data_IF_279962492514
#
_entry.id   IF_279962492514
#
_cell.length_a   1.000
_cell.length_b   1.000
_cell.length_c   1.000
_cell.angle_alpha   90.00
_cell.angle_beta   90.00
_cell.angle_gamma   90.00
#
_symmetry.space_group_name_H-M   'P 1'
#
loop_
_entity.id
_entity.type
_entity.pdbx_description
1 polymer ?
#
# COMPACT_ATOMS: atom_id res chain seq x y z
N UNK A 1 -15.06 -18.51 1.41
CA UNK A 1 -15.23 -16.81 0.99
C UNK A 1 -15.13 -16.48 -0.35
N UNK A 2 -14.25 -17.17 -0.89
CA UNK A 2 -14.08 -16.45 -2.40
C UNK A 2 -15.11 -17.23 -3.35
N UNK A 3 -15.87 -18.68 -3.12
CA UNK A 3 -16.63 -19.44 -3.40
C UNK A 3 -18.31 -18.76 -3.58
N UNK A 4 -18.01 -17.25 -2.17
CA UNK A 4 -19.49 -16.57 -2.48
C UNK A 4 -19.26 -15.16 -3.38
N UNK A 5 -18.13 -15.42 -4.51
CA UNK A 5 -17.82 -14.72 -5.45
C UNK A 5 -18.46 -14.89 -7.06
N UNK A 6 -19.09 -16.33 -6.63
CA UNK A 6 -19.40 -16.98 -8.10
C UNK A 6 -18.04 -17.49 -9.01
N UNK A 7 -18.28 -16.94 -10.32
CA UNK A 7 -17.62 -17.02 -11.71
C UNK A 7 -16.86 -15.35 -11.54
N UNK A 8 -16.74 -14.59 -10.72
CA UNK A 8 -16.60 -13.20 -10.58
C UNK A 8 -14.72 -13.58 -10.09
N UNK A 9 -14.20 -14.66 -9.32
CA UNK A 9 -13.29 -14.35 -8.74
C UNK A 9 -13.24 -16.56 -8.43
N UNK A 10 -11.80 -16.84 -9.18
CA UNK A 10 -11.39 -18.14 -9.13
C UNK A 10 -10.46 -18.55 -8.31
N UNK A 11 -9.89 -19.42 -7.62
CA UNK A 11 -9.04 -19.47 -6.03
C UNK A 11 -8.12 -20.84 -7.41
N UNK A 12 -6.22 -20.01 -7.41
CA UNK A 12 -5.94 -20.92 -7.76
C UNK A 12 -4.48 -21.23 -6.63
N UNK A 13 -4.21 -22.23 -6.49
CA UNK A 13 -3.25 -22.80 -5.95
C UNK A 13 -1.85 -23.16 -6.60
N UNK A 14 -0.68 -22.08 -6.88
CA UNK A 14 0.65 -22.33 -7.52
C UNK A 14 1.71 -23.09 -6.89
N UNK A 15 2.32 -23.78 -7.64
CA UNK A 15 3.74 -24.92 -6.52
C UNK A 15 4.59 -23.24 -6.65
N UNK A 16 5.23 -23.64 -5.48
CA UNK A 16 6.13 -22.40 -4.82
C UNK A 16 7.17 -21.92 -5.80
N UNK A 17 8.09 -23.08 -6.55
CA UNK A 17 8.93 -22.94 -7.11
C UNK A 17 8.74 -22.85 -8.80
N UNK A 18 7.46 -22.61 -8.95
CA UNK A 18 6.95 -22.45 -10.54
C UNK A 18 6.01 -21.09 -10.80
N UNK A 19 6.33 -19.92 -9.65
CA UNK A 19 4.98 -19.30 -9.57
C UNK A 19 6.23 -17.92 -10.01
N UNK A 20 5.88 -17.46 -11.17
CA UNK A 20 6.25 -15.67 -11.51
C UNK A 20 5.97 -14.40 -10.69
N UNK A 21 4.84 -14.71 -10.51
CA UNK A 21 4.52 -13.75 -8.54
C UNK A 21 5.40 -14.30 -7.73
N UNK A 22 5.78 -15.19 -7.20
CA UNK A 22 6.74 -15.56 -6.00
C UNK A 22 7.87 -14.98 -6.58
N UNK A 23 8.70 -15.04 -7.40
CA UNK A 23 9.48 -14.49 -8.16
C UNK A 23 9.83 -13.14 -7.96
N UNK A 24 8.85 -12.47 -9.07
CA UNK A 24 8.47 -10.91 -9.02
C UNK A 24 8.75 -10.49 -7.81
N UNK A 25 8.00 -10.82 -6.54
CA UNK A 25 7.98 -10.25 -5.26
C UNK A 25 9.38 -10.80 -4.45
N UNK A 26 9.86 -11.44 -4.42
CA UNK A 26 11.13 -12.31 -3.97
C UNK A 26 10.91 -13.31 -2.94
N UNK A 27 9.40 -13.74 -2.94
CA UNK A 27 8.85 -15.14 -1.88
C UNK A 27 9.83 -16.28 -1.90
N UNK A 28 10.33 -16.24 -1.05
CA UNK A 28 11.56 -17.66 -1.03
C UNK A 28 10.61 -18.46 0.22
N UNK A 29 9.54 -18.64 0.88
CA UNK A 29 8.71 -19.08 1.50
C UNK A 29 7.36 -19.41 1.23
N UNK A 30 6.80 -20.32 2.06
CA UNK A 30 5.00 -20.31 1.73
C UNK A 30 4.30 -20.05 3.45
N UNK A 31 3.34 -19.87 3.43
CA UNK A 31 2.40 -19.71 1.88
C UNK A 31 2.71 -17.34 1.91
N UNK A 32 2.45 -17.64 0.53
CA UNK A 32 2.30 -16.13 0.13
C UNK A 32 0.79 -16.12 -0.52
N UNK A 33 -0.03 -15.08 -0.30
CA UNK A 33 -1.36 -14.88 -0.71
C UNK A 33 -1.30 -13.46 -2.06
N UNK A 34 -1.65 -13.46 -3.04
CA UNK A 34 -2.36 -12.81 -4.28
C UNK A 34 -3.43 -12.36 -4.59
N UNK A 35 -4.13 -11.14 -4.52
CA UNK A 35 -5.23 -11.05 -5.58
C UNK A 35 -4.84 -10.56 -7.07
N UNK A 36 -4.86 -11.32 -7.82
CA UNK A 36 -4.75 -11.64 -8.97
C UNK A 36 -2.63 -11.00 -9.02
N UNK A 37 -2.61 -9.97 -9.20
CA UNK A 37 -0.82 -9.53 -9.15
C UNK A 37 -0.16 -8.96 -7.76
N UNK A 38 -1.52 -9.10 -6.94
CA UNK A 38 -0.98 -7.95 -5.94
C UNK A 38 -0.67 -8.85 -4.40
N UNK A 39 0.51 -8.78 -4.37
CA UNK A 39 0.45 -9.52 -2.86
C UNK A 39 -0.29 -8.57 -1.76
N UNK A 40 -1.11 -9.56 -1.15
CA UNK A 40 -1.68 -9.14 0.17
C UNK A 40 -1.06 -10.07 1.15
N UNK A 41 -0.37 -11.25 1.10
CA UNK A 41 0.00 -11.50 2.65
C UNK A 41 1.24 -12.31 2.31
N UNK A 42 2.28 -11.90 3.28
CA UNK A 42 3.58 -12.57 3.08
C UNK A 42 3.63 -14.07 3.79
N UNK A 43 4.85 -14.94 4.00
CA UNK A 43 4.85 -16.11 5.16
C UNK A 43 5.05 -15.92 6.04
N UNK A 44 5.73 -14.30 6.40
CA UNK A 44 6.05 -13.74 7.93
C UNK A 44 4.41 -13.13 8.41
N UNK A 45 3.75 -13.20 7.92
CA UNK A 45 1.99 -12.38 8.00
C UNK A 45 1.74 -13.30 8.97
N UNK A 46 1.98 -14.69 8.48
CA UNK A 46 1.15 -16.55 8.87
C UNK A 46 2.36 -16.50 9.87
N UNK A 47 3.36 -16.62 10.34
CA UNK A 47 4.36 -17.00 10.85
C UNK A 47 5.52 -16.71 11.19
N UNK A 48 6.05 -16.82 12.77
CA UNK A 48 7.31 -15.93 12.63
C UNK A 48 8.79 -16.45 11.91
N UNK A 49 8.34 -16.28 10.67
CA UNK A 49 9.86 -16.72 9.66
C UNK A 49 11.13 -15.97 9.71
N UNK A 50 11.57 -15.82 11.30
CA UNK A 50 12.76 -14.84 11.18
C UNK A 50 11.79 -13.07 11.72
N UNK A 51 10.87 -13.11 11.95
CA UNK A 51 10.28 -12.04 12.47
C UNK A 51 10.00 -11.79 13.84
N UNK A 52 10.80 -12.34 14.80
CA UNK A 52 10.32 -12.34 16.52
C UNK A 52 8.89 -11.99 16.44
N UNK A 53 8.57 -13.17 16.05
CA UNK A 53 6.74 -13.25 16.14
C UNK A 53 5.72 -11.98 15.26
N UNK A 54 6.21 -10.56 15.09
CA UNK A 54 5.42 -10.23 14.77
C UNK A 54 5.59 -10.04 12.83
N UNK A 55 4.16 -10.21 12.90
CA UNK A 55 3.11 -10.63 11.44
C UNK A 55 2.03 -10.42 11.55
N UNK A 56 1.49 -9.18 10.28
CA UNK A 56 -0.06 -9.08 10.22
C UNK A 56 -1.19 -9.88 10.97
N UNK A 57 -1.05 -11.29 10.60
CA UNK A 57 -1.98 -12.15 11.27
C UNK A 57 -1.63 -13.61 12.00
N UNK A 58 -0.53 -12.83 13.03
CA UNK A 58 -0.03 -13.78 14.29
C UNK A 58 -0.65 -13.38 15.98
N UNK A 59 -1.36 -14.16 16.12
CA UNK A 59 -0.86 -15.94 15.75
C UNK A 59 -1.91 -16.56 15.71
N UNK A 60 -1.62 -17.18 14.31
CA UNK A 60 -2.53 -17.33 13.27
C UNK A 60 -3.73 -18.96 14.29
N UNK A 61 -3.13 -19.05 14.94
CA UNK A 61 -4.36 -19.16 15.71
C UNK A 61 -5.80 -18.50 16.59
N UNK A 62 -5.44 -17.41 16.35
CA UNK A 62 -6.33 -16.16 17.15
C UNK A 62 -7.27 -16.71 15.69
N UNK A 63 -9.09 -16.24 16.21
CA UNK A 63 -9.86 -16.37 15.34
C UNK A 63 -10.31 -15.01 14.63
N UNK A 64 -9.98 -13.82 15.51
CA UNK A 64 -9.40 -12.67 15.18
C UNK A 64 -8.66 -12.16 14.05
N UNK A 65 -7.08 -12.95 14.10
CA UNK A 65 -6.37 -13.06 12.97
C UNK A 65 -6.71 -13.30 12.04
N UNK A 66 -7.07 -14.80 12.22
CA UNK A 66 -8.34 -15.00 10.44
C UNK A 66 -9.27 -14.22 9.95
N UNK A 67 -10.00 -13.63 10.74
CA UNK A 67 -10.88 -13.06 10.19
C UNK A 67 -10.30 -11.62 9.52
N UNK A 68 -9.41 -11.43 9.97
CA UNK A 68 -8.59 -9.72 9.43
C UNK A 68 -8.12 -10.58 8.08
N UNK A 69 -7.64 -11.66 8.12
CA UNK A 69 -7.25 -12.04 6.54
C UNK A 69 -8.27 -12.02 5.69
N UNK A 70 -9.24 -12.56 5.65
CA UNK A 70 -10.48 -12.71 5.53
C UNK A 70 -11.21 -10.99 4.79
N UNK A 71 -11.37 -10.36 5.84
CA UNK A 71 -11.17 -9.23 5.77
C UNK A 71 -10.74 -8.40 4.37
N UNK A 72 -9.22 -8.47 4.71
CA UNK A 72 -8.49 -7.93 4.21
C UNK A 72 -8.66 -8.71 2.14
N UNK A 73 -8.82 -9.63 1.95
CA UNK A 73 -8.89 -10.09 0.99
C UNK A 73 -9.69 -9.68 0.39
N UNK A 74 -11.31 -9.72 1.02
CA UNK A 74 -12.54 -9.76 0.66
C UNK A 74 -12.25 -8.21 0.19
N UNK A 75 -11.85 -7.17 0.88
CA UNK A 75 -11.26 -5.64 0.26
C UNK A 75 -10.65 -5.91 -0.85
N UNK A 76 -9.79 -6.33 -1.05
CA UNK A 76 -8.95 -6.18 -2.38
C UNK A 76 -9.26 -7.34 -2.97
N UNK A 77 -10.47 -8.22 -3.19
CA UNK A 77 -11.17 -8.94 -4.60
C UNK A 77 -11.96 -7.67 -5.09
N UNK A 78 -12.85 -7.24 -3.75
CA UNK A 78 -14.00 -5.94 -4.13
C UNK A 78 -13.41 -5.00 -4.90
N UNK A 79 -12.02 -4.20 -4.74
CA UNK A 79 -11.52 -3.33 -4.89
C UNK A 79 -11.19 -3.81 -6.96
N UNK A 80 -10.78 -4.99 -6.78
CA UNK A 80 -10.45 -5.65 -8.34
C UNK A 80 -11.81 -5.86 -8.96
N UNK A 81 -12.68 -6.33 -8.47
CA UNK A 81 -14.35 -6.20 -9.23
C UNK A 81 -14.51 -5.24 -9.57
N UNK A 82 -14.77 -3.97 -8.96
CA UNK A 82 -15.04 -2.70 -9.13
C UNK A 82 -14.16 -1.95 -9.89
N UNK A 83 -13.31 -2.28 -10.50
CA UNK A 83 -12.37 -2.18 -11.61
C UNK A 83 -11.31 -0.92 -11.07
N UNK A 84 -11.34 -1.45 -10.07
CA UNK A 84 -10.16 0.01 -8.90
C UNK A 84 -8.73 -0.90 -9.92
N UNK A 85 -7.75 0.04 -10.57
CA UNK A 85 -6.74 0.15 -11.09
C UNK A 85 -5.73 -0.86 -10.32
N UNK A 86 -5.17 -1.73 -10.64
CA UNK A 86 -4.01 -2.58 -9.92
C UNK A 86 -3.39 -2.67 -11.34
N UNK A 87 -2.26 -2.14 -11.23
CA UNK A 87 -1.16 -1.96 -12.46
C UNK A 87 -1.82 -2.27 -13.53
N UNK A 88 -1.51 -1.21 -14.89
CA UNK A 88 -1.56 -1.80 -16.29
C UNK A 88 -0.57 -2.98 -16.37
N UNK A 89 -1.49 -3.92 -16.87
CA UNK A 89 -1.21 -4.62 -17.94
C UNK A 89 -1.72 -3.79 -19.03
N UNK A 90 -0.75 -3.20 -19.94
CA UNK A 90 -1.19 -2.67 -21.44
C UNK A 90 -2.43 -3.03 -21.78
N UNK A 91 -3.06 -2.93 -21.94
CA UNK A 91 -4.66 -2.21 -22.13
C UNK A 91 -4.87 -0.63 -22.94
N UNK A 92 -5.02 -1.36 -24.18
CA UNK A 92 -5.35 0.06 -25.42
C UNK A 92 -6.80 1.19 -25.05
N UNK A 93 -5.79 2.26 -25.39
CA UNK A 93 -6.50 3.18 -24.94
C UNK A 93 -8.32 3.35 -24.56
N UNK A 94 -8.98 3.74 -23.39
CA UNK A 94 -10.54 4.26 -24.02
C UNK A 94 -10.79 3.64 -22.09
N UNK A 95 -11.29 4.86 -21.55
CA UNK A 95 -12.03 4.87 -20.49
C UNK A 95 -11.11 5.07 -19.32
N UNK A 96 -10.56 5.71 -18.77
CA UNK A 96 -10.19 6.17 -17.59
C UNK A 96 -11.46 6.19 -16.67
N UNK A 97 -11.26 5.74 -15.41
CA UNK A 97 -12.19 5.57 -14.59
C UNK A 97 -12.11 7.03 -13.90
N UNK A 98 -13.26 7.83 -13.82
CA UNK A 98 -14.07 8.88 -13.29
C UNK A 98 -12.67 9.20 -11.86
N UNK A 99 -11.46 9.99 -12.32
CA UNK A 99 -10.56 10.26 -11.16
C UNK A 99 -11.16 10.66 -10.13
N UNK A 100 -10.72 9.28 -9.12
CA UNK A 100 -11.04 9.72 -7.72
C UNK A 100 -9.87 10.43 -6.88
N UNK A 101 -10.51 11.89 -6.39
CA UNK A 101 -9.25 12.81 -5.75
C UNK A 101 -8.86 11.94 -4.84
N UNK A 102 -7.67 12.59 -3.96
CA UNK A 102 -7.39 12.20 -2.52
C UNK A 102 -8.59 12.71 -1.73
N UNK A 103 -8.74 12.34 -0.38
CA UNK A 103 -10.24 12.54 0.02
C UNK A 103 -10.21 14.02 0.97
N UNK A 104 -10.70 14.50 0.78
CA UNK A 104 -11.10 16.08 1.85
C UNK A 104 -11.06 16.07 2.91
N UNK A 105 -9.77 15.57 3.66
CA UNK A 105 -10.05 15.69 5.39
C UNK A 105 -8.83 16.70 5.88
N UNK A 106 -9.30 16.96 6.70
CA UNK A 106 -8.25 17.65 7.62
C UNK A 106 -6.89 17.18 8.40
N UNK A 107 -5.94 16.75 8.27
CA UNK A 107 -4.93 16.05 8.66
C UNK A 107 -4.02 16.92 9.72
N UNK A 108 -3.62 16.16 11.10
CA UNK A 108 -2.27 16.55 11.94
C UNK A 108 -0.99 15.82 11.58
N UNK A 109 -0.29 16.45 11.13
CA UNK A 109 1.03 15.63 11.22
C UNK A 109 2.10 15.75 12.76
N UNK A 110 2.85 14.92 12.61
CA UNK A 110 3.74 14.36 13.67
C UNK A 110 4.14 15.32 14.30
N UNK A 111 3.99 16.67 13.89
CA UNK A 111 4.90 17.64 14.50
C UNK A 111 3.39 18.62 15.28
N UNK A 112 2.47 18.10 15.38
CA UNK A 112 1.15 19.17 15.39
C UNK A 112 0.86 19.93 14.58
N UNK A 113 1.15 19.95 13.37
CA UNK A 113 0.50 20.89 12.34
C UNK A 113 -0.53 20.43 11.38
N UNK A 114 -1.23 20.97 11.35
CA UNK A 114 -2.48 20.79 10.48
C UNK A 114 -2.41 21.02 9.04
N UNK A 115 -3.06 20.59 8.20
CA UNK A 115 -2.72 19.95 6.91
C UNK A 115 -4.17 19.62 5.87
N UNK A 116 -4.18 19.98 4.88
CA UNK A 116 -5.03 19.32 3.76
C UNK A 116 -4.51 18.79 2.38
N UNK A 117 -4.79 18.01 1.84
CA UNK A 117 -4.05 17.54 0.54
C UNK A 117 -4.67 18.53 -0.47
N UNK A 118 -5.63 19.41 -0.38
CA UNK A 118 -6.15 20.39 -1.01
C UNK A 118 -5.08 21.47 -1.00
N UNK A 119 -4.48 21.71 -0.08
CA UNK A 119 -3.54 22.48 0.36
C UNK A 119 -1.93 22.45 -0.15
N UNK A 120 -1.63 21.29 -0.55
CA UNK A 120 -1.12 20.75 -1.38
C UNK A 120 -0.87 20.76 -2.68
N UNK A 121 -1.75 21.29 -3.35
CA UNK A 121 -2.12 21.20 -4.84
C UNK A 121 -0.88 22.25 -5.83
N UNK A 122 -0.57 21.50 -6.94
CA UNK A 122 0.69 22.29 -7.89
C UNK A 122 1.63 21.42 -7.99
N UNK A 123 1.92 20.40 -6.85
CA UNK A 123 3.00 19.25 -7.35
C UNK A 123 2.22 17.97 -7.11
N UNK A 124 2.61 17.16 -7.73
CA UNK A 124 2.57 15.81 -7.66
C UNK A 124 2.45 15.40 -5.88
N UNK A 125 1.66 14.24 -5.76
CA UNK A 125 1.41 14.13 -4.01
C UNK A 125 1.48 12.29 -4.15
N UNK A 126 2.24 12.08 -3.55
CA UNK A 126 2.87 10.76 -3.21
C UNK A 126 2.52 10.27 -1.72
N UNK A 127 1.34 9.48 -1.21
CA UNK A 127 0.55 8.99 -0.78
C UNK A 127 0.96 7.71 0.02
N UNK A 128 1.84 7.17 1.17
CA UNK A 128 2.00 6.01 1.50
C UNK A 128 1.26 5.61 2.77
N UNK A 129 1.07 4.44 2.51
CA UNK A 129 0.48 3.66 4.16
C UNK A 129 1.43 2.53 4.42
N UNK A 130 2.31 3.03 5.33
CA UNK A 130 2.88 2.01 5.97
C UNK A 130 2.76 1.76 7.46
N UNK A 131 3.89 0.28 7.95
CA UNK A 131 3.50 -0.07 9.50
C UNK A 131 5.12 -0.22 10.05
N UNK A 132 5.24 -0.04 10.92
CA UNK A 132 6.84 0.23 11.90
C UNK A 132 7.18 -1.65 11.56
N UNK A 133 6.36 -3.17 11.47
CA UNK A 133 6.83 -4.08 11.65
C UNK A 133 6.50 -4.02 9.84
N UNK A 134 6.47 -3.46 8.93
CA UNK A 134 6.94 -3.97 7.63
C UNK A 134 7.87 -3.56 7.17
N UNK A 135 8.75 -4.37 6.97
CA UNK A 135 10.40 -4.25 6.13
C UNK A 135 10.44 -3.64 4.68
N UNK A 136 9.50 -4.21 3.82
CA UNK A 136 9.31 -3.30 2.38
C UNK A 136 9.02 -2.12 2.80
N UNK A 137 8.09 -1.63 4.05
CA UNK A 137 7.62 -0.34 3.91
C UNK A 137 8.92 0.25 4.22
N UNK A 138 9.48 -0.35 5.19
CA UNK A 138 10.87 0.67 5.37
C UNK A 138 11.80 0.95 4.61
N UNK A 139 11.84 -0.18 3.50
CA UNK A 139 12.80 0.02 2.49
C UNK A 139 12.13 1.28 1.42
N UNK A 140 11.06 1.23 1.51
CA UNK A 140 10.28 2.40 0.41
C UNK A 140 10.94 3.81 1.25
N UNK A 141 10.08 3.98 2.87
CA UNK A 141 10.42 4.96 3.24
C UNK A 141 11.68 5.34 3.21
N UNK A 142 12.53 4.85 3.05
CA UNK A 142 14.15 4.78 3.09
C UNK A 142 14.61 5.21 1.67
N UNK A 143 14.12 5.01 0.34
CA UNK A 143 13.92 5.70 -0.80
C UNK A 143 13.75 6.94 -1.04
N UNK A 144 12.45 7.44 -0.85
CA UNK A 144 11.62 8.43 -0.44
C UNK A 144 12.72 9.96 -0.53
N UNK A 145 13.69 9.80 0.48
CA UNK A 145 14.51 10.65 0.31
C UNK A 145 15.33 11.18 -0.87
N UNK A 146 15.17 10.37 -1.85
CA UNK A 146 15.85 10.63 -3.21
C UNK A 146 14.99 11.12 -4.12
N UNK A 147 13.90 11.43 -3.44
CA UNK A 147 12.73 12.44 -4.15
C UNK A 147 12.69 13.96 -3.78
N UNK A 148 13.13 14.72 -5.19
CA UNK A 148 13.62 16.14 -4.84
C UNK A 148 12.05 16.53 -3.86
N UNK A 149 11.88 17.16 -3.48
CA UNK A 149 10.83 17.86 -2.70
C UNK A 149 10.45 18.82 -3.00
N UNK A 150 10.80 19.42 -4.30
CA UNK A 150 10.43 20.86 -5.17
C UNK A 150 9.63 19.85 -6.44
N UNK A 151 9.14 18.76 -6.39
CA UNK A 151 8.48 18.19 -7.73
C UNK A 151 7.54 17.21 -7.14
N UNK A 152 8.10 16.89 -5.81
CA UNK A 152 6.77 16.09 -5.57
C UNK A 152 6.15 16.24 -3.89
N UNK A 153 4.90 16.04 -3.28
CA UNK A 153 4.98 16.21 -1.98
C UNK A 153 4.44 14.60 -1.44
N UNK A 154 5.48 14.58 -0.32
CA UNK A 154 5.11 13.33 0.56
C UNK A 154 4.24 13.41 1.33
N UNK A 155 3.49 12.31 1.27
CA UNK A 155 2.48 11.84 2.88
C UNK A 155 2.73 10.31 3.65
N UNK A 156 3.30 10.36 4.55
CA UNK A 156 3.26 8.64 4.87
C UNK A 156 1.98 8.60 5.97
N UNK A 157 1.38 7.59 5.85
CA UNK A 157 0.39 7.60 7.04
C UNK A 157 0.82 6.06 7.59
N UNK A 158 1.17 6.08 8.76
CA UNK A 158 1.51 5.16 9.61
C UNK A 158 0.21 4.24 10.13
N UNK A 159 0.24 3.22 9.89
CA UNK A 159 -1.14 1.99 10.19
C UNK A 159 -0.48 0.97 11.41
N UNK A 160 -1.50 0.37 11.98
CA UNK A 160 -0.68 -0.48 12.79
C UNK A 160 0.41 0.01 13.58
N UNK A 161 0.83 0.77 14.12
CA UNK A 161 1.88 1.12 14.43
C UNK A 161 1.88 2.04 15.98
N UNK A 162 2.43 1.86 16.73
CA UNK A 162 2.59 2.90 17.85
C UNK A 162 3.71 4.15 17.73
N UNK A 163 3.29 5.10 18.51
CA UNK A 163 3.73 6.30 18.06
C UNK A 163 5.84 6.59 17.96
N UNK A 164 5.98 6.21 19.13
CA UNK A 164 7.15 6.26 19.41
C UNK A 164 8.41 5.20 18.55
N UNK A 165 7.45 4.01 18.09
CA UNK A 165 8.02 3.34 16.88
C UNK A 165 8.22 4.09 15.55
N UNK A 166 6.57 4.46 14.80
CA UNK A 166 6.99 5.36 14.49
C UNK A 166 7.81 6.54 14.06
N UNK A 167 8.31 7.26 15.03
CA UNK A 167 9.15 8.39 15.71
C UNK A 167 10.67 7.85 15.43
N UNK A 168 11.02 6.69 16.08
CA UNK A 168 12.28 6.12 15.41
C UNK A 168 12.28 5.30 14.24
N UNK A 169 11.76 4.98 13.33
CA UNK A 169 11.76 4.47 11.97
C UNK A 169 11.68 5.87 11.33
N UNK A 170 10.91 6.76 11.09
CA UNK A 170 11.39 8.24 10.52
C UNK A 170 12.54 9.09 11.02
N UNK A 171 13.17 8.62 12.02
CA UNK A 171 14.49 8.85 12.54
C UNK A 171 15.98 8.34 11.86
N UNK A 172 15.20 7.39 11.40
CA UNK A 172 16.64 5.98 10.79
C UNK A 172 16.49 6.12 9.04
N UNK A 173 15.12 6.11 8.59
CA UNK A 173 14.77 6.63 7.30
C UNK A 173 15.10 7.86 6.53
N UNK A 174 15.12 8.79 7.65
CA UNK A 174 15.25 9.77 6.79
C UNK A 174 13.92 10.18 6.18
N UNK A 175 12.98 9.75 6.01
CA UNK A 175 11.70 9.64 5.26
C UNK A 175 11.51 11.33 4.96
N UNK A 176 11.23 12.09 3.74
CA UNK A 176 10.66 13.39 3.72
C UNK A 176 9.57 13.60 4.19
N UNK A 177 8.68 14.85 4.12
CA UNK A 177 7.57 15.24 4.05
C UNK A 177 6.83 14.88 5.34
N UNK A 178 5.35 15.02 5.45
CA UNK A 178 4.56 14.94 6.37
C UNK A 178 4.28 13.53 6.80
N UNK A 179 4.15 13.56 7.73
CA UNK A 179 3.50 12.20 8.47
C UNK A 179 2.81 12.32 9.25
N UNK A 180 1.71 11.37 9.04
CA UNK A 180 0.34 11.05 10.72
C UNK A 180 0.40 9.65 10.72
N UNK A 181 -0.51 9.34 12.22
CA UNK A 181 -0.70 8.56 12.45
C UNK A 181 -2.14 8.15 11.61
N UNK A 182 -2.34 6.82 11.20
CA UNK A 182 -3.95 5.93 10.51
C UNK A 182 -4.76 6.47 11.89
N UNK A 183 -6.23 7.22 11.11
CA UNK A 183 -7.18 6.72 11.61
C UNK A 183 -8.40 5.69 11.31
N UNK A 184 -9.53 4.90 11.87
CA UNK A 184 -10.65 4.41 10.72
C UNK A 184 -11.00 5.43 9.85
N UNK A 185 -11.46 6.86 10.32
CA UNK A 185 -12.45 7.12 9.26
C UNK A 185 -11.01 7.44 8.35
N UNK A 186 -9.91 8.04 8.28
CA UNK A 186 -9.13 8.32 7.30
C UNK A 186 -9.00 7.24 6.56
N UNK A 187 -8.89 5.92 6.80
CA UNK A 187 -8.85 4.15 6.28
C UNK A 187 -9.99 4.51 4.94
N UNK A 188 -10.80 4.85 5.74
CA UNK A 188 -12.37 4.87 5.30
C UNK A 188 -12.40 5.88 3.56
N UNK A 189 -11.95 6.75 4.43
CA UNK A 189 -11.75 7.81 3.20
C UNK A 189 -10.89 7.39 2.28
N UNK A 190 -10.05 6.41 1.96
CA UNK A 190 -9.34 6.06 1.07
C UNK A 190 -9.81 4.98 0.46
N UNK A 191 -11.44 4.30 1.00
CA UNK A 191 -11.87 3.29 0.91
C UNK A 191 -11.31 2.06 1.36
N UNK A 192 -10.68 2.23 2.21
CA UNK A 192 -10.12 1.08 2.97
C UNK A 192 -8.51 0.78 2.61
N UNK A 193 -7.92 -0.18 3.72
CA UNK A 193 -6.45 -0.53 3.40
C UNK A 193 -6.04 -2.11 3.35
N UNK A 194 -6.33 -2.77 2.05
CA UNK A 194 -5.62 -4.22 2.25
C UNK A 194 -4.84 -4.89 2.45
N UNK A 195 -3.47 -4.03 2.40
CA UNK A 195 -1.98 -4.53 2.66
C UNK A 195 -1.06 -2.83 2.67
N UNK A 196 0.10 -3.47 3.36
CA UNK A 196 1.05 -2.30 2.91
C UNK A 196 2.15 -2.77 2.87
N UNK A 197 3.04 -1.84 1.88
CA UNK A 197 2.76 -0.81 1.21
C UNK A 197 2.05 -0.65 0.26
N UNK A 198 1.17 0.35 0.75
CA UNK A 198 0.22 0.86 -0.74
C UNK A 198 0.44 2.46 -0.37
N UNK A 199 0.38 2.59 -1.86
CA UNK A 199 1.02 4.24 -2.27
C UNK A 199 0.12 4.79 -3.71
N UNK A 200 -0.70 6.13 -3.10
CA UNK A 200 -1.40 7.13 -3.69
C UNK A 200 -0.54 7.58 -4.72
N UNK A 201 -0.12 7.60 -5.87
CA UNK A 201 -0.39 9.04 -6.59
C UNK A 201 -0.81 10.03 -7.52
N UNK A 202 -0.76 10.92 -6.87
CA UNK A 202 -1.85 12.02 -7.57
C UNK A 202 -1.20 13.16 -8.19
N UNK A 203 -1.86 13.73 -8.99
CA UNK A 203 -1.43 14.71 -9.74
C UNK A 203 -1.54 15.88 -8.70
N UNK A 204 -0.45 17.05 -9.66
CA UNK A 204 -0.88 18.33 -9.03
C UNK A 204 -2.44 18.79 -8.43
N UNK A 205 -3.54 18.68 -9.41
CA UNK A 205 -4.93 18.89 -8.67
C UNK A 205 -5.59 17.85 -7.79
N UNK A 206 -4.37 17.19 -7.24
CA UNK A 206 -4.95 16.20 -6.52
C UNK A 206 -5.74 14.54 -6.31
N UNK A 207 -5.75 14.25 -7.89
CA UNK A 207 -6.38 13.07 -8.63
C UNK A 207 -5.80 12.35 -8.39
N UNK A 208 -6.09 10.81 -8.07
CA UNK A 208 -5.64 9.77 -8.21
C UNK A 208 -5.29 9.33 -9.11
N UNK A 209 -3.55 9.40 -9.60
CA UNK A 209 -3.22 8.61 -11.26
C UNK A 209 -3.03 7.39 -11.07
N UNK A 210 -2.32 7.06 -9.83
CA UNK A 210 -2.28 5.62 -9.80
C UNK A 210 -2.39 4.85 -8.55
N UNK A 211 -2.74 3.85 -7.75
CA UNK A 211 -2.29 3.12 -6.91
C UNK A 211 -1.15 1.93 -6.95
N UNK A 212 -0.56 2.10 -6.38
CA UNK A 212 0.30 0.87 -5.79
C UNK A 212 0.29 0.18 -4.82
N UNK A 213 0.32 -1.50 -4.87
CA UNK A 213 0.08 -2.20 -3.69
C UNK A 213 1.19 -3.13 -3.73
N UNK A 214 1.53 -3.27 -2.14
CA UNK A 214 2.86 -4.40 -2.14
C UNK A 214 3.97 -3.10 -2.65
N UNK A 215 5.42 -4.11 -3.02
CA UNK A 215 6.64 -3.81 -2.83
C UNK A 215 7.43 -4.75 -4.28
N UNK A 216 7.00 -4.83 -5.01
CA UNK A 216 7.48 -5.52 -6.31
C UNK A 216 9.16 -4.89 -6.55
N UNK A 217 9.96 -5.76 -6.61
CA UNK A 217 11.40 -5.16 -6.66
C UNK A 217 11.73 -4.03 -8.07
N UNK A 218 10.44 -4.10 -8.94
CA UNK A 218 10.22 -2.64 -9.56
C UNK A 218 9.43 -1.27 -9.17
N UNK A 219 9.11 -1.75 -7.79
CA UNK A 219 8.07 -0.26 -7.06
C UNK A 219 8.80 1.12 -7.36
N UNK A 220 9.82 1.19 -7.05
CA UNK A 220 10.49 2.72 -7.31
C UNK A 220 11.05 3.03 -8.73
N UNK A 221 11.28 2.38 -9.62
CA UNK A 221 11.14 2.56 -10.97
C UNK A 221 10.15 2.93 -11.42
N UNK A 222 9.06 2.07 -11.17
CA UNK A 222 7.81 2.33 -11.53
C UNK A 222 7.01 3.84 -11.05
N UNK A 223 7.37 4.17 -9.42
CA UNK A 223 6.96 5.22 -9.26
C UNK A 223 7.72 6.26 -9.41
N UNK A 224 9.31 6.36 -10.33
CA UNK A 224 9.52 7.04 -10.66
C UNK A 224 9.10 7.69 -12.12
N UNK A 225 8.87 6.74 -12.83
CA UNK A 225 8.47 6.76 -14.52
C UNK A 225 7.02 7.26 -14.08
N UNK A 226 5.78 7.12 -13.30
CA UNK A 226 4.96 7.81 -13.21
C UNK A 226 4.92 9.13 -13.16
N UNK A 227 5.66 9.30 -11.85
CA UNK A 227 5.95 10.60 -11.43
C UNK A 227 7.06 11.76 -12.59
N UNK A 228 7.39 11.13 -13.49
CA UNK A 228 8.04 11.78 -14.61
C UNK A 228 6.81 12.35 -15.50
N UNK A 229 6.03 11.64 -15.13
CA UNK A 229 4.66 11.87 -16.35
C UNK A 229 3.83 12.79 -15.96
N UNK A 230 4.37 13.56 -14.51
CA UNK A 230 3.47 14.64 -14.09
C UNK A 230 4.08 15.83 -13.78
N UNK A 231 5.18 16.02 -14.65
CA UNK A 231 5.84 17.16 -14.25
C UNK A 231 5.81 18.05 -15.28
#
# INVERSE_FOLDING_TARGET
>A
MVQSYGSRAMFEVQDFGASPLADRFGIDKYPALFVDEVLVARPEDFYAWGGEGKGKYIPWKDVANRRKLQADLRRMIDIRLAGGNVLPTETKAGTTPASRALPAVSLVDLAGKSFTFAGMKGKPILVEFWATWCPPCLHTLSWLKELDPKNVNVVGIAVESERPAVDAVLARTGAPGRHVMATPPLLEAFGGLPAVPTLFLADGDGRIVRVFYGAPPDLHQEIAKELAKLR
#
